data_IF_124514430562
#
_entry.id   IF_124514430562
#
_cell.length_a   1.000
_cell.length_b   1.000
_cell.length_c   1.000
_cell.angle_alpha   90.00
_cell.angle_beta   90.00
_cell.angle_gamma   90.00
#
_symmetry.space_group_name_H-M   'P 1'
#
loop_
_entity.id
_entity.type
_entity.pdbx_description
1 polymer ?
#
# COMPACT_ATOMS: atom_id res chain seq x y z
N UNK A 1 -5.82 -8.52 -3.17
CA UNK A 1 -4.85 -8.08 -2.18
C UNK A 1 -3.89 -8.16 -0.89
N UNK A 2 -3.51 -8.20 -0.85
CA UNK A 2 -3.14 -8.00 1.11
C UNK A 2 -1.76 -7.06 0.32
N UNK A 3 -1.80 -6.16 1.42
CA UNK A 3 -0.57 -5.01 1.52
C UNK A 3 0.83 -5.32 2.97
N UNK A 4 -0.19 -5.79 3.86
CA UNK A 4 0.65 -6.19 5.12
C UNK A 4 0.09 -7.74 5.55
N UNK A 5 1.05 -7.80 5.88
CA UNK A 5 1.53 -9.35 6.63
C UNK A 5 1.72 -9.36 8.14
N UNK A 6 1.09 -9.69 9.06
CA UNK A 6 1.54 -9.94 10.48
C UNK A 6 1.20 -11.56 10.92
N UNK A 7 2.19 -11.64 11.14
CA UNK A 7 2.95 -12.99 12.02
C UNK A 7 3.26 -13.06 13.32
N UNK A 8 2.45 -13.51 14.29
CA UNK A 8 2.94 -13.34 15.30
C UNK A 8 3.32 -12.48 16.06
N UNK A 9 4.53 -12.15 16.15
CA UNK A 9 4.85 -10.33 16.36
C UNK A 9 5.56 -9.65 15.53
N UNK A 10 5.79 -10.03 14.72
CA UNK A 10 6.64 -9.97 13.31
C UNK A 10 5.51 -9.07 12.55
N UNK A 11 5.29 -8.23 11.43
CA UNK A 11 4.76 -7.23 10.52
C UNK A 11 5.58 -7.27 9.48
N UNK A 12 5.96 -7.30 8.32
CA UNK A 12 5.81 -7.31 7.10
C UNK A 12 5.04 -6.66 6.16
N UNK A 13 5.53 -5.59 5.25
CA UNK A 13 4.70 -5.05 4.03
C UNK A 13 4.89 -5.97 2.56
N UNK A 14 4.27 -6.42 1.73
CA UNK A 14 4.22 -7.11 0.83
C UNK A 14 4.24 -6.31 -0.26
N UNK A 15 5.45 -6.53 -0.96
CA UNK A 15 6.27 -5.74 -1.88
C UNK A 15 6.66 -6.23 -3.40
N UNK A 16 6.85 -6.34 -4.57
CA UNK A 16 6.84 -7.32 -5.46
C UNK A 16 7.09 -9.19 -5.12
N UNK A 17 6.31 -9.50 -4.49
CA UNK A 17 6.32 -10.75 -4.04
C UNK A 17 6.96 -11.31 -2.57
N UNK A 18 8.01 -9.94 -2.19
CA UNK A 18 8.95 -10.21 -1.00
C UNK A 18 7.84 -10.06 0.19
N UNK A 19 8.83 -10.14 1.49
CA UNK A 19 7.85 -9.41 2.24
C UNK A 19 8.69 -8.97 3.10
N UNK A 20 8.73 -7.23 3.31
CA UNK A 20 9.73 -6.30 3.79
C UNK A 20 9.63 -5.76 5.03
N UNK A 21 10.59 -5.98 6.48
CA UNK A 21 9.64 -5.45 7.59
C UNK A 21 9.96 -3.90 7.70
N UNK A 22 8.96 -3.29 8.76
CA UNK A 22 8.33 -1.92 8.40
C UNK A 22 9.58 -1.32 8.41
N UNK A 23 10.72 -1.66 9.38
CA UNK A 23 12.10 -0.98 9.63
C UNK A 23 13.12 -0.78 8.46
N UNK A 24 13.14 -1.99 7.76
CA UNK A 24 13.73 -1.90 6.83
C UNK A 24 13.01 -1.41 4.30
N UNK A 25 12.07 -1.15 5.08
CA UNK A 25 11.03 -0.46 3.78
C UNK A 25 11.45 1.34 3.55
N UNK A 26 12.23 1.06 1.99
CA UNK A 26 12.86 2.16 1.77
C UNK A 26 12.00 2.61 0.58
N UNK A 27 12.11 4.23 0.15
CA UNK A 27 10.79 4.44 -0.70
C UNK A 27 10.45 4.06 -1.78
N UNK A 28 11.70 2.86 -2.34
CA UNK A 28 11.81 2.49 -3.50
C UNK A 28 10.02 1.61 -2.94
N UNK A 29 10.87 0.41 -2.57
CA UNK A 29 8.96 0.09 -1.67
C UNK A 29 7.93 0.84 -1.80
N UNK A 30 7.84 1.59 -1.18
CA UNK A 30 6.83 2.24 -1.31
C UNK A 30 6.13 2.67 -2.45
N UNK A 31 7.10 3.50 -3.28
CA UNK A 31 6.60 3.45 -4.81
C UNK A 31 6.46 2.25 -5.80
N UNK A 32 6.41 0.92 -5.43
CA UNK A 32 6.18 -0.03 -5.84
C UNK A 32 4.37 -0.41 -5.43
N UNK A 33 4.50 -0.33 -3.67
CA UNK A 33 3.12 -0.54 -3.60
C UNK A 33 1.96 0.36 -4.00
N UNK A 34 2.50 1.86 -3.98
CA UNK A 34 1.26 2.66 -4.97
C UNK A 34 1.49 2.85 -6.34
N UNK A 35 2.40 1.82 -7.40
CA UNK A 35 2.29 1.78 -8.33
C UNK A 35 1.55 0.62 -9.05
N UNK A 36 1.46 -0.53 -7.87
CA UNK A 36 1.18 -1.47 -8.06
C UNK A 36 -0.81 -1.57 -7.93
N UNK A 37 -0.92 -0.50 -6.45
CA UNK A 37 -2.34 0.56 -6.26
C UNK A 37 -3.17 0.95 -7.61
N UNK A 38 -2.00 1.62 -8.39
CA UNK A 38 -2.44 2.25 -9.93
C UNK A 38 -2.45 1.14 -10.55
N UNK A 39 -2.33 0.38 -10.94
CA UNK A 39 -1.81 -0.66 -11.97
C UNK A 39 -3.02 -1.65 -12.49
N UNK A 40 -3.38 -1.98 -10.75
CA UNK A 40 -4.28 -2.94 -10.28
C UNK A 40 -5.53 -2.71 -10.23
N UNK A 41 -6.82 -3.46 -11.19
CA UNK A 41 -8.00 -3.47 -10.98
C UNK A 41 -8.46 -4.64 -9.89
N UNK A 42 -7.87 -5.30 -9.44
CA UNK A 42 -7.92 -6.04 -7.93
C UNK A 42 -8.61 -4.99 -6.90
N UNK A 43 -9.00 -5.69 -6.04
CA UNK A 43 -9.29 -5.20 -4.73
C UNK A 43 -8.24 -5.20 -3.74
N UNK A 44 -7.98 -4.25 -2.92
CA UNK A 44 -6.81 -4.17 -2.20
C UNK A 44 -7.31 -4.21 -1.04
N UNK A 45 -6.79 -5.25 0.13
CA UNK A 45 -7.12 -5.40 1.47
C UNK A 45 -6.57 -4.65 1.75
N UNK A 46 -6.55 -3.42 3.32
CA UNK A 46 -5.88 -2.47 3.92
C UNK A 46 -6.02 -3.02 5.33
N UNK A 47 -5.15 -3.48 5.73
CA UNK A 47 -5.94 -4.12 6.91
C UNK A 47 -6.37 -2.36 8.02
N UNK A 48 -7.19 -2.98 8.42
CA UNK A 48 -7.82 -1.89 9.83
C UNK A 48 -7.01 -1.71 10.55
N UNK A 49 -7.37 -0.51 10.98
CA UNK A 49 -6.32 -0.04 12.62
C UNK A 49 -6.90 -1.42 13.84
N UNK A 50 -7.35 -1.57 14.19
CA UNK A 50 -7.80 -3.10 14.52
C UNK A 50 -6.69 -3.61 14.58
N UNK A 51 -6.51 -3.76 13.53
CA UNK A 51 -5.39 -5.36 13.18
C UNK A 51 -3.70 -4.53 13.54
N UNK A 52 -3.59 -3.29 13.20
CA UNK A 52 -2.56 -2.45 13.11
C UNK A 52 -2.08 -2.61 14.36
N UNK A 53 -2.85 -2.37 15.44
CA UNK A 53 -2.89 -2.08 17.09
C UNK A 53 -2.66 -3.54 17.98
N UNK A 54 -2.59 -4.80 17.02
CA UNK A 54 -1.90 -5.54 17.84
C UNK A 54 -0.51 -5.91 17.40
N UNK A 55 0.19 -5.09 16.88
CA UNK A 55 1.55 -4.99 16.72
C UNK A 55 2.41 -4.38 18.13
N UNK A 56 3.21 -5.11 18.48
CA UNK A 56 3.49 -5.47 19.68
C UNK A 56 4.57 -4.01 19.65
N UNK A 57 5.57 -4.03 18.99
CA UNK A 57 6.73 -3.52 18.71
C UNK A 57 5.96 -1.58 18.35
N UNK A 58 6.30 -0.88 19.33
CA UNK A 58 5.67 0.14 19.38
C UNK A 58 6.31 2.06 18.49
N UNK A 59 7.48 1.13 17.45
CA UNK A 59 8.19 1.87 16.18
C UNK A 59 7.76 1.23 15.12
N UNK A 60 7.79 -0.33 15.12
CA UNK A 60 7.02 -0.47 14.16
C UNK A 60 5.58 -0.31 13.43
N UNK A 61 4.56 -0.19 14.69
CA UNK A 61 3.27 0.10 14.98
C UNK A 61 3.26 1.49 13.98
N UNK A 62 4.06 2.69 14.83
CA UNK A 62 3.97 3.88 14.43
C UNK A 62 4.48 3.75 12.70
N UNK A 63 5.22 3.02 12.12
CA UNK A 63 5.99 3.07 10.78
C UNK A 63 4.57 2.57 10.20
N UNK A 64 3.84 1.30 10.59
CA UNK A 64 3.02 0.69 9.95
C UNK A 64 1.46 1.69 9.78
N UNK A 65 1.35 2.10 10.73
CA UNK A 65 0.32 2.97 10.49
C UNK A 65 0.57 4.31 9.68
N UNK A 66 1.66 5.09 9.67
CA UNK A 66 1.67 6.10 8.92
C UNK A 66 1.46 5.49 7.44
N UNK A 67 1.85 4.62 7.19
CA UNK A 67 1.90 3.65 6.12
C UNK A 67 0.74 3.40 5.28
N UNK A 68 0.33 3.04 5.93
CA UNK A 68 -0.93 2.22 6.20
C UNK A 68 -2.32 3.58 5.77
N UNK A 69 -2.16 4.40 6.41
CA UNK A 69 -2.98 5.48 6.06
C UNK A 69 -2.79 5.94 4.47
N UNK A 70 -1.34 6.50 4.48
CA UNK A 70 -0.99 6.82 3.12
C UNK A 70 -0.99 6.48 1.96
N UNK A 71 -1.12 5.07 2.42
CA UNK A 71 -1.95 4.04 1.02
C UNK A 71 -3.46 4.29 0.87
N UNK A 72 -4.21 4.20 1.92
CA UNK A 72 -5.75 4.51 2.23
C UNK A 72 -6.08 5.88 1.70
N UNK A 73 -5.25 6.57 1.86
CA UNK A 73 -5.42 8.32 1.39
C UNK A 73 -4.91 7.84 -0.10
N UNK A 74 -4.12 7.19 -0.71
CA UNK A 74 -3.84 7.19 -2.22
C UNK A 74 -4.90 6.21 -2.78
N UNK A 75 -5.74 5.18 -1.96
CA UNK A 75 -6.40 4.55 -2.75
C UNK A 75 -7.72 4.75 -2.91
N UNK A 76 -8.39 6.17 -1.98
CA UNK A 76 -9.43 6.81 -2.45
C UNK A 76 -9.14 7.46 -3.41
N UNK A 77 -8.39 8.48 -3.81
CA UNK A 77 -8.00 9.04 -4.81
C UNK A 77 -7.72 8.59 -6.21
N UNK A 78 -7.40 7.21 -6.03
CA UNK A 78 -6.03 6.71 -7.32
C UNK A 78 -6.81 6.45 -8.84
N UNK A 79 -8.65 6.19 -8.93
CA UNK A 79 -9.45 6.20 -9.68
C UNK A 79 -9.68 7.39 -10.20
N UNK A 80 -9.78 8.95 -9.52
CA UNK A 80 -9.96 10.27 -9.46
C UNK A 80 -8.24 10.37 -10.90
N UNK A 81 -7.02 9.89 -9.84
CA UNK A 81 -6.05 10.02 -11.01
C UNK A 81 -5.92 9.50 -12.41
N UNK A 82 -7.10 8.19 -12.24
CA UNK A 82 -6.44 7.32 -13.68
C UNK A 82 -7.65 7.90 -14.52
N UNK A 83 -8.57 8.73 -13.97
CA UNK A 83 -9.36 9.35 -14.85
C UNK A 83 -8.93 10.34 -15.60
N UNK A 84 -8.44 11.30 -14.44
CA UNK A 84 -7.80 12.94 -14.76
C UNK A 84 -6.57 12.42 -15.98
N UNK A 85 -5.92 11.24 -16.19
CA UNK A 85 -4.76 10.84 -16.65
C UNK A 85 -4.90 10.63 -18.46
N UNK A 86 -6.14 9.36 -17.89
CA UNK A 86 -7.06 9.15 -19.38
C UNK A 86 -7.86 9.86 -20.02
N UNK A 87 -8.43 11.19 -19.49
CA UNK A 87 -8.50 12.31 -20.08
C UNK A 87 -7.62 13.33 -20.53
N UNK A 88 -6.63 13.64 -19.84
CA UNK A 88 -5.53 14.18 -20.89
C UNK A 88 -4.65 13.60 -21.73
N UNK A 89 -4.52 12.48 -21.68
CA UNK A 89 -4.02 11.66 -22.53
C UNK A 89 -4.70 10.70 -22.85
N UNK A 90 -6.08 10.67 -23.76
CA UNK A 90 -6.63 9.24 -24.24
C UNK A 90 -5.86 8.58 -25.33
N UNK A 91 -6.05 7.47 -25.16
CA UNK A 91 -5.35 6.10 -26.09
C UNK A 91 -5.71 6.04 -26.68
N UNK A 92 -4.69 6.43 -27.86
CA UNK A 92 -4.98 6.61 -29.18
C UNK A 92 -5.46 4.85 -29.79
N UNK A 93 -6.75 5.15 -30.28
CA UNK A 93 -6.91 4.04 -31.03
C UNK A 93 -6.43 3.70 -32.06
N UNK A 94 -5.84 2.84 -32.61
CA UNK A 94 -5.34 2.49 -33.85
C UNK A 94 -6.60 1.94 -35.06
#
# INVERSE_FOLDING_TARGET
MEVLKIEGNNCFFIVDAENIKPEDLSKEHLVSILNLIYETDDEIEIPSLEIIEKIKNPVEKEIVHQIIQKIEEFKENVENLRKEINSQFPKIEE
#
